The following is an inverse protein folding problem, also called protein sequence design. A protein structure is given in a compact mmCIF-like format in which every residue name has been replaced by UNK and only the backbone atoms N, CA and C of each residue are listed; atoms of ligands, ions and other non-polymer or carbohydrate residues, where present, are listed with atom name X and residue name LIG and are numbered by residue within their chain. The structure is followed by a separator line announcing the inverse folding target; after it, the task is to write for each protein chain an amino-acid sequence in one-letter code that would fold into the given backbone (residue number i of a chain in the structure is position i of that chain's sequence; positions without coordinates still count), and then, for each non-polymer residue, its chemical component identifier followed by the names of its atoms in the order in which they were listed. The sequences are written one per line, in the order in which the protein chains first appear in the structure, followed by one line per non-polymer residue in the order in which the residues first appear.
data_IF_490470798921
#
_entry.id   IF_490470798921
#
_cell.length_a   1.000
_cell.length_b   1.000
_cell.length_c   1.000
_cell.angle_alpha   90.00
_cell.angle_beta   90.00
_cell.angle_gamma   90.00
#
_symmetry.space_group_name_H-M   'P 1'
#
loop_
_entity.id
_entity.type
_entity.pdbx_description
1 polymer ?
#
# COMPACT_ATOMS: atom_id res chain seq x y z
N UNK A 1 -6.61 10.78 18.98
CA UNK A 1 -5.80 11.05 17.41
C UNK A 1 -4.64 9.84 17.11
N UNK A 2 -4.86 8.90 15.99
CA UNK A 2 -4.35 8.09 15.47
C UNK A 2 -2.43 8.87 15.66
N UNK A 3 -1.39 7.87 16.14
CA UNK A 3 -0.22 8.36 15.78
C UNK A 3 0.62 8.10 14.11
N UNK A 4 -0.50 7.38 13.29
CA UNK A 4 -0.51 6.91 12.17
C UNK A 4 -1.03 8.26 11.20
N UNK A 5 -1.73 8.85 11.84
CA UNK A 5 -2.06 10.08 10.83
C UNK A 5 -1.05 11.31 10.96
N UNK A 6 -0.48 11.33 11.80
CA UNK A 6 0.68 12.17 12.21
C UNK A 6 1.63 12.08 10.81
N UNK A 7 1.99 10.61 10.34
CA UNK A 7 2.96 10.67 9.54
C UNK A 7 2.88 11.31 8.05
N UNK A 8 4.04 11.64 7.47
CA UNK A 8 4.18 12.29 5.91
C UNK A 8 3.29 11.64 5.06
N UNK A 9 2.42 11.66 4.26
CA UNK A 9 2.37 10.78 3.21
C UNK A 9 3.10 10.17 2.12
N UNK A 10 4.93 10.81 2.17
CA UNK A 10 5.79 10.22 1.43
C UNK A 10 5.85 9.31 2.48
N UNK A 11 6.13 9.10 3.84
CA UNK A 11 6.66 8.35 4.73
C UNK A 11 5.99 7.12 4.45
N UNK A 12 4.84 7.25 4.55
CA UNK A 12 3.55 6.26 4.61
C UNK A 12 3.79 5.71 2.97
N UNK A 13 3.78 5.78 2.00
CA UNK A 13 4.11 5.43 1.02
C UNK A 13 5.10 4.69 1.22
N UNK A 14 6.35 5.04 1.25
CA UNK A 14 7.47 3.83 0.86
C UNK A 14 7.35 3.06 2.26
N UNK A 15 7.17 3.07 3.26
CA UNK A 15 6.42 1.68 4.07
C UNK A 15 5.60 0.72 3.31
N UNK A 16 4.79 1.39 3.02
CA UNK A 16 4.07 0.32 1.44
C UNK A 16 4.23 -0.38 0.96
N UNK A 17 5.45 0.35 -0.09
CA UNK A 17 6.06 -0.19 -0.80
C UNK A 17 7.29 -1.62 -0.32
N UNK A 18 7.32 -1.17 1.09
CA UNK A 18 8.30 -2.28 1.71
C UNK A 18 6.95 -3.73 2.43
N UNK A 19 6.07 -3.03 2.30
CA UNK A 19 4.84 -4.60 2.07
C UNK A 19 4.81 -4.98 1.56
N UNK A 20 5.11 -4.90 -0.26
CA UNK A 20 5.05 -5.71 -1.08
C UNK A 20 5.88 -7.07 -0.77
N UNK A 21 5.02 -8.16 -1.65
CA UNK A 21 5.95 -9.39 -2.33
C UNK A 21 6.94 -8.94 -2.98
N UNK A 22 8.19 -9.37 -2.50
CA UNK A 22 9.38 -9.08 -3.21
C UNK A 22 9.79 -11.01 -3.91
N UNK A 23 8.96 -11.56 -3.16
CA UNK A 23 9.32 -13.25 -3.74
C UNK A 23 9.04 -13.39 -5.14
N UNK A 24 7.64 -12.72 -5.56
CA UNK A 24 6.73 -12.93 -6.64
C UNK A 24 7.14 -11.56 -7.76
N UNK A 25 7.52 -11.88 -9.64
CA UNK A 25 8.04 -10.75 -10.45
C UNK A 25 6.09 -10.09 -10.28
N UNK A 26 5.41 -10.72 -10.40
CA UNK A 26 3.57 -10.27 -10.46
C UNK A 26 3.48 -10.80 -8.36
N UNK A 27 2.41 -9.56 -8.63
CA UNK A 27 1.47 -9.66 -7.31
C UNK A 27 0.15 -10.00 -7.73
N UNK A 28 -0.22 -11.50 -7.12
CA UNK A 28 -1.90 -11.32 -7.53
C UNK A 28 -2.63 -10.87 -6.17
N UNK A 29 -3.83 -9.91 -6.76
CA UNK A 29 -4.65 -9.13 -6.32
C UNK A 29 -4.93 -10.12 -5.15
N UNK A 30 -4.80 -9.92 -3.65
CA UNK A 30 -5.61 -10.70 -2.64
C UNK A 30 -6.27 -9.39 -1.49
N UNK A 31 -6.92 -9.36 -0.91
CA UNK A 31 -7.50 -8.49 -0.11
C UNK A 31 -6.60 -7.96 1.34
N UNK A 32 -6.46 -9.80 1.48
CA UNK A 32 -5.19 -9.76 2.65
C UNK A 32 -3.72 -9.35 2.56
N UNK A 33 -3.64 -9.09 1.05
CA UNK A 33 -1.98 -8.82 0.90
C UNK A 33 -1.84 -7.25 0.00
N UNK A 34 -0.63 -7.07 0.53
CA UNK A 34 -0.33 -5.64 -0.57
C UNK A 34 -0.67 -5.47 -1.59
N UNK A 35 -1.07 -4.50 -2.57
CA UNK A 35 -1.32 -3.43 -1.87
C UNK A 35 -2.78 -3.49 -1.61
N UNK A 36 -3.45 -4.27 -1.99
CA UNK A 36 -5.24 -4.31 -1.38
C UNK A 36 -5.45 -3.41 0.23
N UNK A 37 -4.95 -4.65 0.53
CA UNK A 37 -4.89 -4.77 2.69
C UNK A 37 -4.62 -3.17 2.93
N UNK A 38 -4.23 -2.24 2.63
CA UNK A 38 -3.41 -1.11 2.82
C UNK A 38 -4.31 -0.22 2.11
N UNK A 39 -5.25 -0.54 1.43
CA UNK A 39 -6.38 0.11 1.26
C UNK A 39 -7.47 -0.04 1.86
N UNK A 40 -8.01 -1.06 2.84
CA UNK A 40 -9.13 -1.31 3.98
C UNK A 40 -8.51 -0.71 5.03
N UNK A 41 -7.59 -0.33 5.54
CA UNK A 41 -7.38 0.23 6.84
C UNK A 41 -8.12 1.31 7.52
N UNK A 42 -7.79 2.72 6.97
CA UNK A 42 -8.88 3.85 6.89
C UNK A 42 -8.33 4.75 5.96
N UNK A 43 -9.98 5.58 5.53
CA UNK A 43 -9.59 6.39 4.40
C UNK A 43 -8.30 6.79 4.16
N UNK A 44 -7.25 7.55 5.53
CA UNK A 44 -5.93 8.05 5.13
C UNK A 44 -5.09 7.32 4.15
N UNK A 45 -5.41 6.11 4.76
CA UNK A 45 -4.28 4.72 4.09
C UNK A 45 -4.97 4.49 2.76
N UNK A 46 -6.17 4.39 2.38
CA UNK A 46 -6.97 4.10 1.02
C UNK A 46 -5.76 5.63 0.71
N UNK A 47 -6.44 6.68 0.32
CA UNK A 47 -5.76 8.16 -0.17
C UNK A 47 -4.42 7.99 -0.49
N UNK A 48 -3.44 7.37 0.80
CA UNK A 48 -1.93 7.62 0.26
C UNK A 48 -1.67 5.95 -1.07
N UNK A 49 -2.38 5.43 -0.18
CA UNK A 49 -1.64 3.99 -1.05
C UNK A 49 -2.38 3.74 -2.57
N UNK A 50 -3.95 4.45 -2.90
CA UNK A 50 -3.81 5.02 -4.36
C UNK A 50 -3.11 6.04 -4.65
N UNK A 51 -2.57 7.27 -3.93
CA UNK A 51 -1.89 7.90 -4.45
C UNK A 51 -0.21 7.46 -5.14
N UNK A 52 0.03 6.16 -4.55
CA UNK A 52 1.58 5.76 -4.67
C UNK A 52 1.52 4.71 -6.04
N UNK A 53 1.61 4.98 -7.08
CA UNK A 53 2.01 4.41 -8.12
C UNK A 53 2.32 3.34 -8.26
N UNK A 54 3.23 3.05 -7.66
CA UNK A 54 4.69 2.32 -7.65
C UNK A 54 3.69 0.77 -6.91
N UNK A 55 3.19 0.77 -6.02
CA UNK A 55 2.51 -0.15 -5.34
C UNK A 55 1.69 -1.22 -6.62
N UNK A 56 1.04 -0.19 -7.68
CA UNK A 56 0.53 -0.52 -8.55
C UNK A 56 1.19 -1.45 -9.81
N UNK A 57 1.86 -0.93 -9.99
CA UNK A 57 3.43 -1.50 -11.46
C UNK A 57 3.30 -3.31 -11.64
N UNK A 58 3.18 -3.56 -10.65
CA UNK A 58 3.35 -5.55 -10.64
C UNK A 58 2.51 -6.06 -10.27
N UNK A 59 0.97 -5.70 -10.44
CA UNK A 59 0.01 -6.49 -10.49
C UNK A 59 -0.69 -7.19 -11.71
N UNK A 60 -0.76 -8.50 -11.38
CA UNK A 60 -1.53 -9.62 -12.53
C UNK A 60 -2.65 -9.65 -12.80
N UNK A 61 -3.12 -9.76 -14.00
CA UNK A 61 -4.58 -10.03 -14.75
C UNK A 61 -4.76 -10.58 -15.07
#
# INVERSE_FOLDING_TARGET
LSPVKCLPPEVLSEIFVHCLDTQSQFIKPHHTQAPLLLTEVCKYWNECALGTPRLWCSLEI
#
